data_IF_522026804621
#
_entry.id   IF_522026804621
#
_cell.length_a   1.000
_cell.length_b   1.000
_cell.length_c   1.000
_cell.angle_alpha   90.00
_cell.angle_beta   90.00
_cell.angle_gamma   90.00
#
_symmetry.space_group_name_H-M   'P 1'
#
loop_
_entity.id
_entity.type
_entity.pdbx_description
1 polymer ?
#
# COMPACT_ATOMS: atom_id res chain seq x y z
N UNK A 1 34.90 13.00 -3.82
CA UNK A 1 34.37 12.34 -2.50
C UNK A 1 35.97 12.18 -1.31
N UNK A 2 36.93 12.91 -1.18
CA UNK A 2 38.42 12.64 -0.53
C UNK A 2 38.70 13.57 0.35
N UNK A 3 37.95 13.96 1.35
CA UNK A 3 38.66 15.42 1.92
C UNK A 3 38.88 14.93 3.44
N UNK A 4 38.10 13.91 4.20
CA UNK A 4 38.28 12.72 5.56
C UNK A 4 38.41 11.89 5.30
N UNK A 5 39.42 11.28 5.21
CA UNK A 5 39.27 9.49 5.62
C UNK A 5 39.31 8.92 6.70
N UNK A 6 39.44 9.75 8.12
CA UNK A 6 39.14 8.94 9.16
C UNK A 6 37.54 8.90 9.99
N UNK A 7 36.78 9.64 8.63
CA UNK A 7 35.31 9.47 9.47
C UNK A 7 34.79 8.38 8.63
N UNK A 8 34.53 7.15 9.54
CA UNK A 8 33.71 6.63 9.18
C UNK A 8 32.25 6.41 8.45
N UNK A 9 31.93 6.50 7.35
CA UNK A 9 30.48 6.78 6.51
C UNK A 9 29.70 5.93 6.79
N UNK A 10 28.88 6.16 7.91
CA UNK A 10 27.48 5.03 8.01
C UNK A 10 26.65 5.49 6.79
N UNK A 11 26.29 4.75 6.02
CA UNK A 11 24.90 5.32 4.77
C UNK A 11 23.82 5.59 6.30
N UNK A 12 23.24 7.07 5.91
CA UNK A 12 21.97 7.40 6.25
C UNK A 12 20.64 6.16 6.30
N UNK A 13 20.16 6.25 7.31
CA UNK A 13 19.22 5.38 7.10
C UNK A 13 18.36 5.36 6.40
N UNK A 14 17.98 6.43 5.66
CA UNK A 14 17.45 7.30 4.66
C UNK A 14 17.66 6.17 3.51
N UNK A 15 19.33 6.26 3.31
CA UNK A 15 19.85 6.21 2.00
C UNK A 15 19.44 4.08 1.85
N UNK A 16 20.07 3.47 3.43
CA UNK A 16 19.43 2.25 3.27
C UNK A 16 18.50 1.66 3.06
N UNK A 17 17.02 2.40 3.21
CA UNK A 17 16.02 2.11 2.84
C UNK A 17 15.61 2.32 1.72
N UNK A 18 15.89 3.30 0.86
CA UNK A 18 16.38 3.63 -0.48
C UNK A 18 16.38 2.33 -1.31
N UNK A 19 17.83 2.35 -1.10
CA UNK A 19 18.58 0.65 -1.89
C UNK A 19 17.58 -0.84 -1.42
N UNK A 20 17.16 -0.78 -0.25
CA UNK A 20 16.64 -2.04 -0.20
C UNK A 20 15.21 -2.11 -0.46
N UNK A 21 14.31 -0.51 -0.57
CA UNK A 21 13.23 -0.74 -1.39
C UNK A 21 13.39 -0.77 -3.00
N UNK A 22 15.07 -0.01 -3.53
CA UNK A 22 15.05 -0.64 -4.99
C UNK A 22 15.40 -1.97 -5.18
N UNK A 23 15.55 -2.83 -4.64
CA UNK A 23 16.12 -4.17 -4.22
C UNK A 23 14.29 -5.19 -4.21
N UNK A 24 13.37 -4.02 -3.43
CA UNK A 24 12.43 -5.29 -3.45
C UNK A 24 11.64 -4.79 -4.53
N UNK A 25 11.76 -3.75 -5.39
CA UNK A 25 11.21 -3.43 -6.84
C UNK A 25 11.43 -4.05 -7.66
N UNK A 26 12.72 -4.81 -7.86
CA UNK A 26 13.65 -5.83 -8.75
C UNK A 26 12.92 -7.14 -8.57
N UNK A 27 12.01 -7.38 -7.52
CA UNK A 27 11.90 -8.57 -7.43
C UNK A 27 10.40 -8.46 -8.34
N UNK A 28 10.40 -9.97 -9.00
CA UNK A 28 9.31 -10.41 -10.06
C UNK A 28 7.69 -10.20 -9.64
N UNK A 29 7.84 -10.34 -8.33
CA UNK A 29 5.90 -10.15 -8.12
C UNK A 29 6.10 -8.83 -7.70
N UNK A 30 7.38 -7.90 -7.33
CA UNK A 30 6.96 -6.85 -6.92
C UNK A 30 6.86 -5.65 -8.12
N UNK A 31 7.73 -6.27 -8.98
CA UNK A 31 7.51 -5.15 -10.19
C UNK A 31 6.58 -5.26 -11.17
N UNK A 32 5.84 -6.62 -11.21
CA UNK A 32 4.67 -6.81 -12.04
C UNK A 32 3.13 -5.75 -11.18
N UNK A 33 3.40 -5.64 -9.69
CA UNK A 33 2.36 -4.69 -8.78
C UNK A 33 2.93 -3.28 -9.30
N UNK A 34 4.13 -2.98 -9.23
CA UNK A 34 4.64 -1.75 -9.99
C UNK A 34 4.61 -0.96 -11.27
N UNK A 35 4.05 -2.40 -12.78
CA UNK A 35 4.23 -1.68 -13.47
C UNK A 35 2.50 -1.88 -13.69
N UNK A 36 1.82 -2.23 -12.69
CA UNK A 36 0.47 -2.21 -12.56
C UNK A 36 0.04 -0.85 -12.36
N UNK A 37 1.04 -0.67 -11.37
CA UNK A 37 0.83 0.94 -10.16
C UNK A 37 0.75 1.89 -11.19
N UNK A 38 2.18 2.30 -12.34
CA UNK A 38 2.63 3.15 -13.19
C UNK A 38 1.23 3.20 -14.07
N UNK A 39 0.49 2.09 -14.57
CA UNK A 39 -0.30 2.51 -15.83
C UNK A 39 -1.38 3.40 -15.16
N UNK A 40 -2.00 2.81 -13.55
CA UNK A 40 -3.13 3.82 -13.12
C UNK A 40 -2.16 5.31 -13.22
N UNK A 41 -1.18 5.67 -12.28
CA UNK A 41 -0.30 6.93 -11.94
C UNK A 41 -0.10 7.66 -13.86
N UNK A 42 -0.16 6.89 -15.09
CA UNK A 42 -0.19 7.60 -16.54
C UNK A 42 -1.18 7.87 -16.83
N UNK A 43 -2.55 6.85 -16.50
CA UNK A 43 -3.73 7.62 -16.73
C UNK A 43 -4.01 9.03 -15.70
N UNK A 44 -4.00 8.60 -14.68
CA UNK A 44 -4.12 9.58 -13.69
C UNK A 44 -3.81 10.66 -14.37
N UNK A 45 -2.20 11.00 -14.50
CA UNK A 45 -1.26 12.31 -14.72
C UNK A 45 -1.69 12.66 -16.43
N UNK A 46 -2.28 12.06 -16.89
CA UNK A 46 -2.94 12.28 -18.67
C UNK A 46 -4.36 12.70 -18.59
N UNK A 47 -4.92 12.27 -17.16
CA UNK A 47 -6.36 12.84 -17.44
C UNK A 47 -6.71 14.00 -16.36
N UNK A 48 -6.57 15.53 -16.81
CA UNK A 48 -6.52 16.35 -15.51
C UNK A 48 -7.89 16.79 -14.81
N UNK A 49 -8.73 16.31 -15.61
CA UNK A 49 -10.09 16.56 -14.36
C UNK A 49 -10.06 15.44 -13.41
N UNK A 50 -9.67 14.14 -13.50
CA UNK A 50 -9.29 13.04 -12.92
C UNK A 50 -8.73 13.58 -11.54
N UNK A 51 -7.31 14.01 -12.23
CA UNK A 51 -6.34 14.50 -11.65
C UNK A 51 -6.91 15.52 -10.80
N UNK A 52 -7.60 16.52 -11.14
CA UNK A 52 -7.69 17.87 -10.17
C UNK A 52 -9.06 17.63 -9.41
N UNK A 53 -10.01 16.33 -9.73
CA UNK A 53 -10.72 15.97 -8.83
C UNK A 53 -10.25 14.99 -7.41
N UNK A 54 -9.60 14.26 -7.99
CA UNK A 54 -8.37 13.00 -6.69
C UNK A 54 -7.87 13.89 -5.68
N UNK A 55 -7.39 15.45 -6.42
CA UNK A 55 -6.66 16.47 -5.53
C UNK A 55 -7.33 17.20 -4.55
N UNK A 56 -8.97 17.50 -4.59
CA UNK A 56 -9.61 18.26 -4.37
C UNK A 56 -11.21 17.54 -3.61
N UNK A 57 -10.99 16.40 -3.75
CA UNK A 57 -11.92 15.22 -3.42
C UNK A 57 -11.50 15.35 -1.63
N UNK A 58 -12.25 15.65 -0.27
CA UNK A 58 -12.04 15.49 1.13
C UNK A 58 -12.43 14.15 1.04
N UNK A 59 -11.64 13.48 1.79
CA UNK A 59 -12.41 12.49 2.45
C UNK A 59 -13.69 12.65 2.83
N UNK A 60 -14.88 11.91 2.35
CA UNK A 60 -16.56 11.84 2.28
C UNK A 60 -17.73 13.33 1.79
N UNK A 61 -16.72 13.88 0.83
CA UNK A 61 -17.55 14.71 0.21
C UNK A 61 -17.86 14.15 -1.31
N UNK A 62 -17.05 13.26 -1.88
CA UNK A 62 -17.54 12.44 -2.82
C UNK A 62 -16.12 11.28 -2.45
N UNK A 63 -17.30 9.49 -2.43
CA UNK A 63 -16.14 8.38 -2.37
C UNK A 63 -15.58 8.19 -3.90
N UNK A 64 -14.26 8.29 -3.39
CA UNK A 64 -13.54 8.11 -4.85
C UNK A 64 -13.95 6.77 -5.46
N UNK A 65 -13.93 5.98 -4.49
CA UNK A 65 -14.61 4.67 -4.98
C UNK A 65 -15.52 4.32 -5.77
N UNK A 66 -16.59 5.46 -5.54
CA UNK A 66 -17.66 5.65 -6.67
C UNK A 66 -17.52 6.45 -7.74
N UNK A 67 -16.83 7.39 -7.98
CA UNK A 67 -16.11 8.18 -8.78
C UNK A 67 -15.51 6.58 -10.04
N UNK A 68 -14.71 6.08 -9.70
CA UNK A 68 -14.40 4.84 -10.40
C UNK A 68 -15.14 3.97 -10.81
N UNK A 69 -16.19 3.78 -9.94
CA UNK A 69 -17.77 2.93 -10.70
C UNK A 69 -17.98 3.41 -11.52
N UNK A 70 -18.70 4.80 -11.64
CA UNK A 70 -18.96 5.64 -12.72
C UNK A 70 -17.99 6.38 -14.16
N UNK A 71 -16.89 6.43 -14.01
CA UNK A 71 -15.74 6.80 -15.15
C UNK A 71 -15.27 5.95 -15.44
N UNK A 72 -15.05 4.67 -14.34
CA UNK A 72 -13.92 3.72 -15.06
C UNK A 72 -14.33 2.33 -15.71
N UNK A 73 -16.02 2.56 -16.19
CA UNK A 73 -16.54 1.50 -17.24
C UNK A 73 -15.76 0.53 -18.18
N UNK A 74 -15.09 1.64 -18.93
CA UNK A 74 -13.51 1.29 -20.28
C UNK A 74 -13.05 0.74 -20.06
N UNK A 75 -12.52 0.28 -18.13
CA UNK A 75 -11.23 -0.11 -17.77
C UNK A 75 -11.38 -0.74 -16.45
N UNK A 76 -12.56 -1.45 -16.59
CA UNK A 76 -12.89 -2.86 -15.68
C UNK A 76 -11.83 -3.33 -14.50
N UNK A 77 -10.44 -3.48 -15.25
CA UNK A 77 -9.66 -3.83 -14.55
C UNK A 77 -8.61 -2.66 -13.44
N UNK A 78 -8.74 -1.51 -14.38
CA UNK A 78 -8.45 -0.47 -13.61
C UNK A 78 -9.11 -0.13 -12.33
N UNK A 79 -10.37 0.00 -12.72
CA UNK A 79 -11.47 0.28 -11.49
C UNK A 79 -11.46 -0.96 -10.57
N UNK A 80 -11.16 -2.11 -11.45
CA UNK A 80 -11.05 -3.30 -9.77
C UNK A 80 -9.91 -2.92 -8.83
N UNK A 81 -8.77 -2.32 -9.40
CA UNK A 81 -7.24 -2.04 -8.84
C UNK A 81 -8.10 -1.22 -7.96
N UNK A 82 -7.98 0.24 -8.35
CA UNK A 82 -8.42 1.82 -8.02
C UNK A 82 -9.16 1.57 -6.94
N UNK A 83 -10.23 0.87 -7.19
CA UNK A 83 -11.46 0.60 -6.10
C UNK A 83 -10.58 0.03 -4.47
N UNK A 84 -9.95 -1.06 -5.06
CA UNK A 84 -9.00 -2.12 -4.05
C UNK A 84 -7.97 -0.93 -3.19
N UNK A 85 -7.26 -0.12 -3.82
CA UNK A 85 -6.43 0.34 -3.48
C UNK A 85 -6.89 1.43 -2.49
N UNK A 86 -8.04 1.97 -3.12
CA UNK A 86 -8.34 3.40 -2.22
C UNK A 86 -9.71 2.84 -1.36
N UNK A 87 -9.86 1.81 -1.08
CA UNK A 87 -10.91 0.62 0.54
C UNK A 87 -9.54 0.87 1.30
N UNK A 88 -8.22 0.47 0.73
CA UNK A 88 -7.13 -0.19 2.04
C UNK A 88 -6.89 1.34 2.95
N UNK A 89 -7.34 1.10 4.25
CA UNK A 89 -6.92 1.89 5.09
C UNK A 89 -5.23 2.17 5.64
N UNK A 90 -4.51 3.05 4.77
CA UNK A 90 -3.50 3.64 4.62
C UNK A 90 -2.63 4.34 5.69
N UNK A 91 -3.85 4.75 7.24
CA UNK A 91 -3.30 5.60 8.29
C UNK A 91 -2.55 4.56 9.32
N UNK A 92 -1.48 5.27 9.83
CA UNK A 92 -0.87 4.44 11.00
C UNK A 92 -1.29 3.89 12.00
N UNK A 93 -2.65 4.70 12.04
CA UNK A 93 -4.11 4.03 13.59
C UNK A 93 -4.50 3.07 12.71
N UNK A 94 -4.61 2.71 11.05
CA UNK A 94 -5.51 1.69 10.83
C UNK A 94 -4.01 -0.28 10.66
N UNK A 95 -2.63 0.29 10.18
CA UNK A 95 -1.89 -0.66 10.73
C UNK A 95 -1.57 -0.84 11.83
N UNK A 96 -1.41 -0.37 13.25
CA UNK A 96 -1.57 -0.30 14.33
C UNK A 96 -2.31 -1.60 14.92
N UNK A 97 -3.82 -0.84 14.45
CA UNK A 97 -4.80 -1.97 14.88
C UNK A 97 -4.69 -3.36 13.81
N UNK A 98 -4.05 -3.21 12.83
CA UNK A 98 -3.47 -5.02 12.22
C UNK A 98 -2.66 -5.06 13.15
N UNK A 99 -1.93 -4.74 13.50
CA UNK A 99 -0.36 -5.38 13.86
C UNK A 99 -0.79 -5.59 15.67
N UNK A 100 -1.79 -4.96 15.99
CA UNK A 100 -2.36 -5.75 17.52
C UNK A 100 -3.19 -6.83 17.26
N UNK A 101 -4.04 -6.98 16.34
CA UNK A 101 -4.75 -8.26 16.39
C UNK A 101 -3.48 -9.32 15.84
N UNK A 102 -2.09 -9.17 15.16
CA UNK A 102 -1.20 -10.03 14.40
C UNK A 102 -0.66 -10.45 15.72
N UNK A 103 -0.58 -9.56 16.66
CA UNK A 103 0.30 -9.61 17.83
C UNK A 103 -0.38 -10.75 19.03
N UNK A 104 -1.80 -10.70 18.77
CA UNK A 104 -2.61 -11.65 19.75
C UNK A 104 -2.83 -12.51 18.68
N UNK A 105 -2.83 -12.45 17.75
CA UNK A 105 -2.45 -14.23 16.90
C UNK A 105 -1.68 -14.59 16.79
N UNK A 106 0.12 -14.42 17.00
CA UNK A 106 1.08 -14.80 17.47
C UNK A 106 1.77 -14.38 18.43
N UNK A 107 1.67 -15.06 19.90
CA UNK A 107 2.26 -15.04 21.14
C UNK A 107 3.57 -15.58 21.04
N UNK A 108 4.38 -15.42 21.67
CA UNK A 108 5.71 -16.29 22.55
C UNK A 108 4.88 -17.77 22.88
N UNK A 109 4.05 -17.65 22.99
CA UNK A 109 3.05 -18.82 23.70
C UNK A 109 2.19 -19.61 22.67
N UNK A 110 1.67 -19.27 21.39
CA UNK A 110 1.09 -19.33 20.66
C UNK A 110 1.69 -19.27 19.26
N UNK A 111 3.52 -19.68 18.71
CA UNK A 111 3.52 -19.80 17.78
C UNK A 111 3.94 -21.28 16.68
N UNK A 112 2.32 -21.98 17.07
CA UNK A 112 2.74 -23.29 16.79
C UNK A 112 2.05 -22.73 14.94
N UNK A 113 1.28 -21.50 14.98
CA UNK A 113 1.18 -21.22 13.11
C UNK A 113 2.03 -20.92 12.17
N UNK A 114 1.87 -21.58 11.08
CA UNK A 114 2.41 -20.85 10.13
C UNK A 114 2.14 -19.31 9.82
N UNK A 115 3.24 -18.89 8.73
CA UNK A 115 3.08 -17.29 8.88
C UNK A 115 1.48 -17.35 7.62
N UNK A 116 1.18 -18.54 6.53
CA UNK A 116 0.56 -17.59 5.70
C UNK A 116 -0.75 -18.16 6.64
N UNK A 117 -1.18 -19.05 7.38
CA UNK A 117 -2.45 -19.13 9.09
C UNK A 117 -2.71 -17.99 9.19
N UNK A 118 -1.66 -17.29 9.96
CA UNK A 118 -1.25 -15.60 10.45
C UNK A 118 -2.06 -14.79 9.70
N UNK A 119 -1.39 -14.84 8.52
CA UNK A 119 -1.98 -13.64 7.44
C UNK A 119 -3.58 -14.05 7.03
N UNK A 120 -3.85 -14.92 7.10
CA UNK A 120 -5.30 -15.48 6.24
C UNK A 120 -6.32 -14.88 7.95
N UNK A 121 -6.16 -15.45 9.26
CA UNK A 121 -6.28 -15.14 10.33
C UNK A 121 -7.12 -13.01 10.14
N UNK A 122 -5.59 -12.52 10.05
CA UNK A 122 -5.65 -11.17 10.35
C UNK A 122 -6.18 -10.23 9.32
N UNK A 123 -6.36 -11.09 8.23
CA UNK A 123 -7.07 -10.86 6.41
C UNK A 123 -8.42 -11.08 7.17
N UNK A 124 -9.22 -11.93 8.07
CA UNK A 124 -10.59 -12.30 8.13
C UNK A 124 -10.58 -11.30 9.60
N UNK A 125 -10.02 -11.01 10.20
CA UNK A 125 -10.52 -10.06 11.66
C UNK A 125 -10.32 -8.99 10.44
N UNK A 126 -9.42 -8.41 10.15
CA UNK A 126 -9.47 -7.40 9.54
C UNK A 126 -10.62 -6.64 8.76
N UNK A 127 -11.50 -7.62 8.14
CA UNK A 127 -12.39 -7.11 7.09
C UNK A 127 -13.72 -7.86 7.89
N UNK A 128 -13.74 -8.00 8.61
CA UNK A 128 -14.83 -8.30 9.83
C UNK A 128 -15.41 -7.04 10.30
N UNK A 129 -14.34 -6.74 11.12
CA UNK A 129 -13.79 -5.03 11.84
C UNK A 129 -15.03 -3.91 10.17
N UNK A 130 -14.53 -4.08 9.49
CA UNK A 130 -14.93 -3.30 8.13
C UNK A 130 -16.60 -3.59 7.70
N UNK A 131 -16.80 -4.44 7.74
CA UNK A 131 -17.88 -4.97 7.75
C UNK A 131 -19.33 -5.40 8.31
N UNK A 132 -18.76 -4.80 9.51
CA UNK A 132 -20.02 -4.18 10.72
C UNK A 132 -19.75 -2.59 11.07
#
# INVERSE_FOLDING_TARGET
MAEFPHIEKVPCATHVLDLLMEDIGKMAWARAVVEKADYIIAFVRKHQFTRNFMRNCKAGEMDMVRWWTWHGTDHPDLTALACRVLTQAVSAAACERNWAVWDSVHTAKRNRLGSEKCRDLVYVAHNCVMLM
#
